data_IF_901205154963
#
_entry.id   IF_901205154963
#
_cell.length_a   1.000
_cell.length_b   1.000
_cell.length_c   1.000
_cell.angle_alpha   90.00
_cell.angle_beta   90.00
_cell.angle_gamma   90.00
#
_symmetry.space_group_name_H-M   'P 1'
#
loop_
_entity.id
_entity.type
_entity.pdbx_description
1 polymer ?
#
# COMPACT_ATOMS: atom_id res chain seq x y z
N UNK A 1 6.76 -8.67 -12.93
CA UNK A 1 5.52 -7.86 -11.64
C UNK A 1 4.18 -7.78 -12.16
N UNK A 2 3.66 -8.70 -11.69
CA UNK A 2 1.93 -8.72 -11.29
C UNK A 2 1.45 -7.12 -11.58
N UNK A 3 0.14 -7.00 -12.50
CA UNK A 3 -0.14 -5.56 -12.65
C UNK A 3 -0.88 -5.34 -11.49
N UNK A 4 -0.50 -4.76 -10.50
CA UNK A 4 -0.80 -4.22 -8.86
C UNK A 4 -2.27 -3.81 -9.01
N UNK A 5 -2.14 -2.97 -11.05
CA UNK A 5 -3.69 -1.91 -10.84
C UNK A 5 -4.62 -2.92 -10.62
N UNK A 6 -4.33 -4.04 -11.93
CA UNK A 6 -5.06 -4.95 -12.51
C UNK A 6 -5.52 -5.81 -11.08
N UNK A 7 -4.68 -5.98 -10.12
CA UNK A 7 -4.92 -6.85 -9.17
C UNK A 7 -5.89 -6.20 -8.21
N UNK A 8 -5.99 -4.54 -8.02
CA UNK A 8 -6.83 -3.65 -7.07
C UNK A 8 -8.11 -3.77 -7.61
N UNK A 9 -8.57 -3.56 -9.17
CA UNK A 9 -9.29 -3.49 -9.93
C UNK A 9 -10.63 -4.83 -9.76
N UNK A 10 -9.77 -5.94 -9.59
CA UNK A 10 -10.29 -7.49 -9.61
C UNK A 10 -10.85 -7.96 -8.10
N UNK A 11 -9.93 -7.00 -7.06
CA UNK A 11 -10.49 -6.91 -5.93
C UNK A 11 -11.39 -5.84 -5.34
N UNK A 12 -11.70 -5.09 -5.96
CA UNK A 12 -12.71 -4.05 -5.29
C UNK A 12 -14.04 -4.96 -6.55
N UNK A 13 -13.66 -4.99 -7.72
CA UNK A 13 -15.08 -5.73 -8.40
C UNK A 13 -15.50 -7.05 -7.76
N UNK A 14 -14.78 -8.05 -6.94
CA UNK A 14 -15.76 -8.71 -6.35
C UNK A 14 -16.07 -8.50 -4.58
N UNK A 15 -15.56 -7.27 -3.83
CA UNK A 15 -16.08 -6.56 -2.43
C UNK A 15 -17.93 -6.90 -2.77
N UNK A 16 -18.73 -6.84 -3.73
CA UNK A 16 -20.17 -6.50 -3.99
C UNK A 16 -20.35 -7.82 -3.73
N UNK A 17 -19.90 -8.78 -3.77
CA UNK A 17 -20.49 -10.54 -4.19
C UNK A 17 -19.97 -11.26 -3.03
N UNK A 18 -18.85 -10.57 -2.03
CA UNK A 18 -18.17 -11.10 -1.03
C UNK A 18 -17.58 -10.10 -0.35
N UNK A 19 -18.88 -9.23 0.29
CA UNK A 19 -17.72 -7.99 1.50
C UNK A 19 -17.00 -8.19 2.68
N UNK A 20 -16.84 -9.58 3.31
CA UNK A 20 -16.44 -10.00 4.39
C UNK A 20 -15.43 -11.14 4.04
N UNK A 21 -14.90 -11.46 5.47
CA UNK A 21 -13.84 -12.62 5.13
C UNK A 21 -14.40 -13.82 4.60
N UNK A 22 -13.62 -14.61 4.16
CA UNK A 22 -13.89 -16.04 3.60
C UNK A 22 -13.12 -16.79 4.68
N UNK A 23 -13.88 -17.97 4.68
CA UNK A 23 -13.79 -19.42 5.68
C UNK A 23 -13.56 -20.77 4.55
N UNK A 24 -12.83 -21.71 5.14
CA UNK A 24 -13.30 -23.06 5.05
C UNK A 24 -14.58 -23.72 5.66
N UNK A 25 -15.00 -24.52 5.18
CA UNK A 25 -16.17 -24.80 4.97
C UNK A 25 -15.07 -26.41 6.09
N UNK A 26 -15.92 -26.97 7.10
CA UNK A 26 -15.40 -28.07 8.05
C UNK A 26 -15.95 -29.13 7.35
N UNK A 27 -14.80 -30.11 7.07
CA UNK A 27 -15.48 -31.62 6.67
C UNK A 27 -15.62 -31.27 4.78
N UNK A 28 -15.55 -30.35 4.17
CA UNK A 28 -15.51 -30.27 2.64
C UNK A 28 -14.70 -29.01 2.31
N UNK A 29 -13.43 -29.55 1.37
CA UNK A 29 -12.25 -28.62 1.10
C UNK A 29 -12.36 -27.13 -0.27
N UNK A 30 -13.72 -26.66 0.55
CA UNK A 30 -14.42 -25.43 0.15
C UNK A 30 -14.24 -24.39 0.80
N UNK A 31 -14.33 -23.04 -0.26
CA UNK A 31 -14.10 -21.74 0.88
C UNK A 31 -15.54 -21.36 0.32
N UNK A 32 -16.10 -20.25 1.03
CA UNK A 32 -17.27 -19.92 1.79
C UNK A 32 -17.37 -18.36 2.09
N UNK A 33 -17.80 -17.22 1.75
CA UNK A 33 -17.59 -16.05 1.81
C UNK A 33 -18.50 -15.54 3.24
N UNK A 34 -18.69 -14.82 3.70
CA UNK A 34 -19.60 -14.23 4.67
C UNK A 34 -20.85 -14.26 4.94
N UNK A 35 -21.31 -14.59 3.40
CA UNK A 35 -22.83 -14.84 3.66
C UNK A 35 -23.18 -16.50 3.17
N UNK A 36 -21.85 -17.21 3.57
CA UNK A 36 -22.37 -18.58 3.45
C UNK A 36 -22.05 -19.04 1.67
N UNK A 37 -22.21 -18.12 0.65
CA UNK A 37 -22.05 -18.45 -0.67
C UNK A 37 -20.67 -19.08 -1.08
N UNK A 38 -20.91 -19.88 -2.01
CA UNK A 38 -19.81 -20.35 -2.77
C UNK A 38 -18.65 -20.12 -3.20
N UNK A 39 -17.73 -20.13 -3.29
CA UNK A 39 -16.73 -18.75 -3.40
C UNK A 39 -15.48 -20.05 -4.61
N UNK A 40 -15.10 -21.16 -4.18
CA UNK A 40 -14.37 -21.91 -4.80
C UNK A 40 -14.43 -22.73 -3.78
N UNK A 41 -14.17 -24.22 -5.12
CA UNK A 41 -13.65 -25.72 -4.48
C UNK A 41 -12.28 -26.02 -4.76
N UNK A 42 -12.07 -26.62 -4.01
CA UNK A 42 -10.51 -27.31 -4.26
C UNK A 42 -10.58 -28.43 -4.03
N UNK A 43 -9.59 -29.55 -4.60
CA UNK A 43 -9.81 -30.95 -4.90
C UNK A 43 -9.81 -31.60 -3.40
N UNK A 44 -10.49 -32.73 -3.31
CA UNK A 44 -10.08 -33.81 -2.12
C UNK A 44 -8.64 -33.81 -1.80
N UNK A 45 -8.68 -33.62 -0.37
CA UNK A 45 -7.39 -33.58 0.31
C UNK A 45 -6.22 -32.46 -0.32
N UNK A 46 -7.01 -31.39 -0.82
CA UNK A 46 -6.03 -30.08 -0.50
C UNK A 46 -6.66 -28.60 0.64
N UNK A 47 -6.31 -29.08 1.81
CA UNK A 47 -7.13 -28.29 3.00
C UNK A 47 -6.56 -26.84 2.74
N UNK A 48 -5.17 -27.24 2.83
CA UNK A 48 -3.95 -25.63 2.46
C UNK A 48 -4.60 -24.48 1.56
N UNK A 49 -5.21 -25.09 0.45
CA UNK A 49 -4.93 -24.88 -0.58
C UNK A 49 -6.77 -23.59 -0.14
N UNK A 50 -7.43 -24.50 0.33
CA UNK A 50 -8.83 -23.65 0.32
C UNK A 50 -8.32 -22.84 1.61
N UNK A 51 -7.72 -23.04 2.80
CA UNK A 51 -7.05 -22.01 3.76
C UNK A 51 -6.28 -21.00 3.10
N UNK A 52 -5.34 -20.89 2.22
CA UNK A 52 -4.82 -20.02 1.62
C UNK A 52 -5.92 -19.21 0.47
N UNK A 53 -6.59 -19.85 -0.35
CA UNK A 53 -7.89 -18.79 -0.86
C UNK A 53 -8.34 -18.16 -0.29
N UNK A 54 -9.12 -18.44 0.98
CA UNK A 54 -10.20 -17.81 2.11
C UNK A 54 -9.28 -16.86 2.78
N UNK A 55 -7.95 -17.20 3.34
CA UNK A 55 -7.55 -15.72 3.55
C UNK A 55 -6.41 -15.20 2.34
N UNK A 56 -6.66 -15.22 1.25
CA UNK A 56 -6.14 -14.26 0.27
C UNK A 56 -7.10 -13.76 -0.53
N UNK A 57 -8.48 -13.25 0.39
CA UNK A 57 -9.25 -12.53 -0.16
C UNK A 57 -9.87 -11.29 -0.65
N UNK A 58 -10.88 -10.68 -1.24
CA UNK A 58 -10.46 -9.38 -1.95
C UNK A 58 -9.94 -8.52 -0.83
N UNK A 59 -10.73 -8.75 0.25
CA UNK A 59 -10.37 -7.57 1.40
C UNK A 59 -8.89 -7.24 1.52
N UNK A 60 -8.19 -9.04 2.22
CA UNK A 60 -6.90 -9.12 2.59
C UNK A 60 -6.04 -8.51 1.37
N UNK A 61 -6.36 -8.65 -0.34
CA UNK A 61 -5.35 -8.18 -1.10
C UNK A 61 -5.59 -6.81 -1.21
N UNK A 62 -6.52 -5.85 -1.17
CA UNK A 62 -6.62 -4.71 -0.60
C UNK A 62 -6.12 -4.16 0.59
N UNK A 63 -5.70 -4.60 1.61
CA UNK A 63 -5.33 -4.18 2.61
C UNK A 63 -3.81 -4.19 2.76
N UNK A 64 -3.60 -5.17 1.69
CA UNK A 64 -2.19 -5.54 1.55
C UNK A 64 -1.50 -4.56 0.27
N UNK A 65 -2.18 -4.29 -0.65
CA UNK A 65 -1.97 -2.95 -1.90
C UNK A 65 -1.85 -1.74 -1.15
N UNK A 66 -2.69 -1.44 -0.20
CA UNK A 66 -2.74 -0.33 0.72
C UNK A 66 -1.47 -0.16 1.17
N UNK A 67 -1.22 -0.84 1.91
CA UNK A 67 0.33 -1.15 2.89
C UNK A 67 1.19 -0.90 1.53
N UNK A 68 1.25 -1.72 1.09
CA UNK A 68 2.51 -1.72 -0.63
C UNK A 68 2.79 0.29 -0.86
N UNK A 69 1.08 0.71 -1.22
CA UNK A 69 1.34 2.04 -1.52
C UNK A 69 2.02 3.19 -0.53
N UNK A 70 1.57 2.84 0.82
CA UNK A 70 2.23 3.86 2.02
C UNK A 70 3.04 2.90 1.99
N UNK A 71 4.33 2.13 2.19
CA UNK A 71 5.71 1.55 2.25
C UNK A 71 6.49 2.55 1.03
N UNK A 72 5.56 2.31 -0.43
CA UNK A 72 6.38 2.65 -1.02
C UNK A 72 6.19 4.62 -0.93
N UNK A 73 5.79 5.06 -0.44
CA UNK A 73 5.25 6.46 -0.48
C UNK A 73 6.78 6.47 0.50
N UNK A 74 6.40 6.25 1.25
CA UNK A 74 8.00 6.32 2.68
C UNK A 74 9.28 6.37 2.05
N UNK A 75 9.43 5.19 1.18
CA UNK A 75 10.53 4.86 0.66
C UNK A 75 10.70 6.19 -0.69
N UNK A 76 9.89 6.68 -1.20
CA UNK A 76 10.38 7.62 -1.90
C UNK A 76 10.86 8.71 -1.36
N UNK A 77 9.91 9.00 -0.39
CA UNK A 77 10.42 10.51 0.70
C UNK A 77 11.76 10.25 1.22
N UNK A 78 12.15 8.90 1.79
CA UNK A 78 13.55 8.85 2.04
C UNK A 78 14.57 8.92 1.12
N UNK A 79 14.34 8.50 -0.13
CA UNK A 79 15.35 8.72 -1.39
C UNK A 79 15.37 9.81 -1.39
N UNK A 80 14.35 10.94 -1.41
CA UNK A 80 14.13 12.39 -2.21
C UNK A 80 15.06 13.08 -0.86
N UNK A 81 14.98 12.65 0.27
CA UNK A 81 15.76 13.47 1.47
C UNK A 81 16.81 12.57 1.14
N UNK A 82 18.03 12.10 1.03
CA UNK A 82 18.94 11.28 0.43
C UNK A 82 19.84 11.49 -0.36
N UNK A 83 18.76 11.92 -1.70
CA UNK A 83 19.09 13.03 -3.24
C UNK A 83 19.65 14.15 -2.88
N UNK A 84 19.21 14.93 -2.03
CA UNK A 84 19.20 16.56 -1.43
C UNK A 84 21.15 16.69 -1.60
N UNK A 85 21.26 17.86 -2.28
CA UNK A 85 22.46 18.36 -2.43
C UNK A 85 22.62 19.33 -1.14
N UNK A 86 23.73 18.92 -0.18
CA UNK A 86 24.10 19.55 1.10
C UNK A 86 24.51 21.15 1.36
N UNK A 87 24.93 21.05 -0.51
CA UNK A 87 25.56 22.91 -0.11
C UNK A 87 24.11 23.37 -0.70
N UNK A 88 23.01 23.04 -0.68
CA UNK A 88 22.13 23.90 -0.79
C UNK A 88 21.25 24.37 0.82
N UNK A 89 22.08 24.19 2.10
CA UNK A 89 21.41 24.39 3.35
C UNK A 89 21.61 25.94 3.64
N UNK A 90 22.52 26.76 2.88
CA UNK A 90 22.64 27.99 2.60
C UNK A 90 21.48 28.96 2.66
N UNK A 91 20.67 27.88 1.42
CA UNK A 91 19.18 28.24 0.87
C UNK A 91 17.90 27.86 1.27
N UNK A 92 17.96 26.91 2.79
CA UNK A 92 16.74 26.32 2.97
C UNK A 92 16.65 24.93 2.65
N UNK A 93 15.75 24.09 3.23
CA UNK A 93 15.47 22.99 2.82
C UNK A 93 14.65 22.05 3.74
N UNK A 94 14.23 20.92 3.68
CA UNK A 94 13.83 20.14 4.53
C UNK A 94 14.89 19.31 4.83
N UNK A 95 15.36 19.15 5.67
CA UNK A 95 16.08 17.84 6.97
C UNK A 95 15.61 17.45 7.79
N UNK A 96 15.80 16.62 8.29
CA UNK A 96 15.11 15.97 9.36
C UNK A 96 15.66 17.34 11.03
N UNK A 97 15.87 18.22 10.25
CA UNK A 97 16.15 19.79 11.15
C UNK A 97 15.95 20.84 10.27
N UNK A 98 15.20 21.77 10.57
CA UNK A 98 15.35 22.60 9.67
C UNK A 98 16.38 23.97 9.61
N UNK A 99 17.29 24.28 8.80
CA UNK A 99 18.40 25.36 8.79
C UNK A 99 17.60 26.23 7.70
N UNK A 100 17.98 27.49 8.72
CA UNK A 100 18.31 27.90 9.71
C UNK A 100 17.72 28.31 10.51
N UNK A 101 16.40 28.14 10.98
CA UNK A 101 15.48 28.70 11.70
C UNK A 101 15.71 27.10 13.27
N UNK A 102 16.26 26.11 12.87
CA UNK A 102 16.23 25.14 13.38
C UNK A 102 14.78 24.37 14.13
N UNK A 103 14.05 24.62 13.13
CA UNK A 103 12.25 23.89 13.98
C UNK A 103 12.46 22.22 13.46
N UNK A 104 12.22 21.48 14.33
CA UNK A 104 12.24 20.53 14.50
C UNK A 104 10.74 19.69 13.91
N UNK A 105 10.59 19.76 12.45
CA UNK A 105 9.85 19.05 11.70
C UNK A 105 9.73 17.48 12.07
N UNK A 106 8.69 16.87 13.06
CA UNK A 106 8.40 15.48 13.10
C UNK A 106 7.18 14.69 12.73
N UNK A 107 7.43 13.35 12.32
CA UNK A 107 6.06 12.46 11.83
C UNK A 107 5.45 13.29 10.82
N UNK A 108 4.33 13.16 11.14
CA UNK A 108 2.70 13.44 9.94
C UNK A 108 3.53 14.75 9.45
N UNK A 109 3.90 16.08 9.95
CA UNK A 109 4.22 17.43 9.49
C UNK A 109 5.57 17.17 8.54
N UNK A 110 6.43 16.38 8.93
CA UNK A 110 7.71 16.18 8.09
C UNK A 110 7.15 15.63 6.87
N UNK A 111 6.74 14.35 7.11
CA UNK A 111 5.83 13.47 5.59
C UNK A 111 4.90 14.52 4.89
N UNK A 112 4.16 15.77 5.24
CA UNK A 112 3.19 16.68 4.36
C UNK A 112 4.35 17.59 3.21
N UNK A 113 4.99 17.84 4.43
CA UNK A 113 6.28 18.92 3.76
C UNK A 113 7.12 18.51 2.88
N UNK A 114 7.60 17.06 2.58
CA UNK A 114 9.05 16.34 1.95
C UNK A 114 7.45 16.14 0.96
N UNK A 115 6.27 15.67 1.09
CA UNK A 115 5.41 15.45 -0.51
C UNK A 115 5.35 16.77 -0.95
N UNK A 116 5.02 18.17 -0.15
CA UNK A 116 4.41 19.22 -0.95
C UNK A 116 5.93 19.61 -1.83
N UNK A 117 7.30 19.81 -1.25
CA UNK A 117 8.31 19.83 -1.70
C UNK A 117 8.71 18.69 -3.17
N UNK A 118 8.35 17.67 -3.06
CA UNK A 118 8.34 16.96 -3.83
C UNK A 118 7.63 17.72 -5.16
N UNK A 119 6.18 18.38 -5.17
CA UNK A 119 5.33 18.26 -5.83
C UNK A 119 5.72 19.54 -6.73
N UNK A 120 6.30 20.39 -5.99
CA UNK A 120 6.76 21.67 -6.45
C UNK A 120 7.60 21.65 -7.68
N UNK A 121 8.70 20.56 -7.51
CA UNK A 121 9.81 20.13 -8.18
C UNK A 121 9.40 19.57 -9.68
N UNK A 122 8.62 18.90 -9.94
CA UNK A 122 8.18 18.26 -10.71
C UNK A 122 7.37 19.37 -12.08
N UNK A 123 6.94 20.90 -11.84
CA UNK A 123 6.58 21.91 -12.45
C UNK A 123 7.72 22.98 -13.03
N UNK A 124 8.93 22.47 -12.70
CA UNK A 124 9.74 23.73 -13.58
C UNK A 124 10.33 22.75 -14.97
N UNK A 125 9.73 23.72 -16.27
CA UNK A 125 9.96 23.48 -17.86
C UNK A 125 11.59 23.50 -17.63
N UNK A 126 12.43 22.57 -17.93
CA UNK A 126 13.85 22.69 -18.40
C UNK A 126 14.26 24.03 -19.49
N UNK A 127 14.81 25.17 -18.73
CA UNK A 127 15.26 26.22 -19.56
C UNK A 127 16.69 25.93 -20.29
#
# INVERSE_FOLDING_TARGET
MTDINKLKELAVRALPFAPGEWFVENGIDQVRDCANDFVCETGEDEPIKASFIAAANPQAILKLIAEVEHLRKDAARYRWLRERDLETISRGGIFAGMTPENIVLNLEDLDAEIDAARFSKSDAPAS
#
